data_IF_721106170828
#
_entry.id   IF_721106170828
#
_cell.length_a   1.000
_cell.length_b   1.000
_cell.length_c   1.000
_cell.angle_alpha   90.00
_cell.angle_beta   90.00
_cell.angle_gamma   90.00
#
_symmetry.space_group_name_H-M   'P 1'
#
loop_
_entity.id
_entity.type
_entity.pdbx_description
1 polymer ?
#
# COMPACT_ATOMS: atom_id res chain seq x y z
N UNK A 1 -1.30 -13.74 14.69
CA UNK A 1 -1.37 -12.77 15.26
C UNK A 1 0.15 -12.36 15.99
N UNK A 2 0.70 -11.51 16.11
CA UNK A 2 1.98 -11.09 16.17
C UNK A 2 2.22 -10.58 17.37
N UNK A 3 3.49 -10.97 17.98
CA UNK A 3 3.81 -10.42 19.16
C UNK A 3 3.77 -8.67 19.23
N UNK A 4 3.42 -8.23 20.26
CA UNK A 4 3.21 -6.72 20.98
C UNK A 4 5.13 -6.37 21.06
N UNK A 5 5.39 -4.87 20.42
CA UNK A 5 6.86 -4.84 20.48
C UNK A 5 6.80 -2.90 21.06
N UNK A 6 7.80 -2.43 20.81
CA UNK A 6 7.81 -0.82 21.70
C UNK A 6 7.38 -0.30 20.56
N UNK A 7 6.86 -0.27 19.49
CA UNK A 7 6.28 0.15 18.25
C UNK A 7 5.17 0.27 18.43
N UNK A 8 4.62 -0.88 18.65
CA UNK A 8 2.82 -0.80 18.88
C UNK A 8 2.59 0.07 20.49
N UNK A 9 3.54 -0.08 21.43
CA UNK A 9 3.50 0.56 22.43
C UNK A 9 3.62 2.53 21.96
N UNK A 10 4.94 2.80 21.44
CA UNK A 10 4.76 3.92 20.94
C UNK A 10 3.43 4.73 19.72
N UNK A 11 3.22 3.37 19.17
CA UNK A 11 1.72 4.02 18.09
C UNK A 11 0.78 4.02 19.29
N UNK A 12 0.49 3.65 20.28
CA UNK A 12 -0.67 3.79 21.32
C UNK A 12 -0.28 5.03 21.98
N UNK A 13 0.76 5.38 22.42
CA UNK A 13 1.39 6.62 23.28
C UNK A 13 0.87 8.10 22.75
N UNK A 14 1.50 7.60 20.83
CA UNK A 14 1.19 9.27 20.20
C UNK A 14 -0.32 9.39 19.73
N UNK A 15 -1.13 8.33 19.97
CA UNK A 15 -2.88 8.47 19.89
C UNK A 15 -3.08 8.66 21.03
N UNK A 16 -2.61 8.90 21.99
CA UNK A 16 -2.97 9.14 23.06
C UNK A 16 -3.68 8.14 24.13
N UNK A 17 -3.05 6.89 23.62
CA UNK A 17 -3.72 5.70 24.03
C UNK A 17 -2.47 4.57 24.86
N UNK A 18 -1.61 5.07 25.41
CA UNK A 18 -0.94 4.90 26.27
C UNK A 18 -0.81 3.41 27.45
N UNK A 19 -2.18 4.14 27.92
CA UNK A 19 -2.74 2.98 28.75
C UNK A 19 -3.43 1.47 28.47
N UNK A 20 -3.78 1.99 26.90
CA UNK A 20 -4.09 0.47 25.96
C UNK A 20 -3.30 -0.80 25.94
N UNK A 21 -2.15 -0.23 26.10
CA UNK A 21 -0.74 -1.17 25.95
C UNK A 21 -1.03 -1.98 26.70
N UNK A 22 -1.20 -3.39 26.45
CA UNK A 22 -0.44 -4.89 27.00
C UNK A 22 0.47 -5.38 26.03
N UNK A 23 1.47 -6.12 26.88
CA UNK A 23 2.49 -6.79 26.17
C UNK A 23 1.40 -7.97 26.53
N UNK A 24 1.77 -8.72 24.87
CA UNK A 24 1.30 -9.70 24.23
C UNK A 24 2.00 -10.54 23.92
N UNK A 25 2.44 -12.16 23.89
CA UNK A 25 2.74 -13.18 23.41
C UNK A 25 2.04 -14.42 23.43
N UNK A 26 2.58 -15.50 23.08
CA UNK A 26 2.51 -16.83 22.77
C UNK A 26 2.90 -17.10 24.20
N UNK A 27 2.22 -17.88 25.34
CA UNK A 27 2.89 -18.51 26.27
C UNK A 27 4.24 -19.21 26.65
N UNK A 28 4.86 -19.44 27.01
CA UNK A 28 6.03 -20.38 27.23
C UNK A 28 5.47 -21.53 27.11
N UNK A 29 6.56 -21.87 26.11
CA UNK A 29 6.63 -23.61 25.70
C UNK A 29 4.42 -24.17 24.76
N UNK A 30 4.60 -22.71 24.27
CA UNK A 30 2.95 -23.29 23.67
C UNK A 30 3.28 -23.83 22.07
N UNK A 31 2.53 -24.87 22.26
CA UNK A 31 2.66 -25.77 20.71
C UNK A 31 1.93 -25.10 19.96
N UNK A 32 2.57 -25.95 18.65
CA UNK A 32 1.75 -24.66 17.19
C UNK A 32 2.18 -26.16 15.92
N UNK A 33 0.91 -26.50 15.28
CA UNK A 33 0.31 -27.18 14.43
C UNK A 33 1.86 -26.99 13.95
N UNK A 34 2.08 -25.80 12.96
CA UNK A 34 2.96 -25.96 11.74
C UNK A 34 4.23 -24.64 12.25
N UNK A 35 5.28 -24.91 11.74
CA UNK A 35 6.38 -24.35 12.01
C UNK A 35 6.93 -23.86 10.36
N UNK A 36 6.92 -22.65 10.16
CA UNK A 36 7.87 -21.81 8.78
C UNK A 36 8.52 -20.90 9.50
N UNK A 37 10.25 -20.77 8.55
CA UNK A 37 10.94 -19.70 8.34
C UNK A 37 11.34 -19.08 6.85
N UNK A 38 10.99 -17.71 7.18
CA UNK A 38 11.34 -17.33 5.86
C UNK A 38 12.64 -16.46 6.25
N UNK A 39 13.71 -16.70 4.74
CA UNK A 39 14.73 -15.64 4.98
C UNK A 39 14.43 -14.57 4.37
N UNK A 40 14.54 -13.27 4.99
CA UNK A 40 14.27 -12.19 4.24
C UNK A 40 15.35 -11.57 3.47
N UNK A 41 16.32 -12.09 3.30
CA UNK A 41 17.62 -11.82 2.43
C UNK A 41 17.10 -12.33 1.16
N UNK A 42 16.52 -13.46 0.93
CA UNK A 42 16.15 -13.82 -0.42
C UNK A 42 14.66 -13.56 -1.30
N UNK A 43 14.00 -12.59 -0.36
CA UNK A 43 12.59 -11.57 -0.20
C UNK A 43 13.23 -10.52 -2.09
N UNK A 44 12.72 -10.60 -2.60
CA UNK A 44 12.79 -9.56 -4.00
C UNK A 44 11.38 -9.58 -4.42
N UNK A 45 11.17 -8.23 -5.09
CA UNK A 45 10.01 -7.32 -5.15
C UNK A 45 9.02 -8.11 -5.93
N UNK A 46 7.85 -8.60 -5.65
CA UNK A 46 7.21 -9.56 -5.86
C UNK A 46 5.58 -8.41 -6.45
N UNK A 47 4.65 -9.25 -6.97
CA UNK A 47 3.56 -8.77 -7.84
C UNK A 47 2.07 -9.22 -8.20
N UNK A 48 1.36 -9.64 -7.91
CA UNK A 48 0.50 -10.37 -8.15
C UNK A 48 -0.34 -9.99 -9.49
N UNK A 49 -0.66 -10.73 -10.15
CA UNK A 49 -0.81 -10.49 -11.79
C UNK A 49 -2.58 -10.97 -11.33
N UNK A 50 -3.49 -9.90 -12.61
CA UNK A 50 -4.69 -9.91 -12.20
C UNK A 50 -5.14 -11.58 -12.87
N UNK A 51 -6.10 -11.79 -12.11
CA UNK A 51 -7.28 -11.38 -11.59
C UNK A 51 -7.49 -12.13 -10.01
N UNK A 52 -6.70 -12.59 -9.60
CA UNK A 52 -6.03 -13.10 -8.00
C UNK A 52 -4.59 -12.64 -7.88
N UNK A 53 -5.14 -12.74 -6.17
CA UNK A 53 -3.69 -12.34 -5.32
C UNK A 53 -2.82 -13.30 -5.42
N UNK A 54 -3.07 -14.75 -5.57
CA UNK A 54 -2.38 -16.22 -5.46
C UNK A 54 -1.15 -15.83 -6.99
N UNK A 55 -1.68 -15.51 -7.91
CA UNK A 55 -0.96 -14.94 -9.29
C UNK A 55 0.29 -14.25 -9.37
N UNK A 56 1.36 -14.64 -8.18
CA UNK A 56 2.56 -13.46 -7.82
C UNK A 56 3.35 -14.63 -8.69
N UNK A 57 3.96 -13.82 -9.11
CA UNK A 57 5.25 -13.48 -9.95
C UNK A 57 6.35 -12.43 -9.39
N UNK A 58 7.80 -12.43 -10.37
CA UNK A 58 8.76 -11.28 -9.82
C UNK A 58 8.38 -10.07 -10.63
N UNK A 59 8.46 -9.25 -10.07
CA UNK A 59 8.35 -7.76 -10.88
C UNK A 59 8.81 -7.58 -11.77
N UNK A 60 10.10 -8.17 -12.14
CA UNK A 60 10.91 -8.30 -13.02
C UNK A 60 10.32 -9.02 -14.77
N UNK A 61 9.62 -10.41 -14.00
CA UNK A 61 8.62 -11.00 -15.07
C UNK A 61 7.59 -10.08 -15.45
N UNK A 62 7.27 -9.53 -14.85
CA UNK A 62 5.74 -8.55 -15.23
C UNK A 62 6.38 -7.23 -15.64
N UNK A 63 7.26 -7.04 -15.80
CA UNK A 63 7.91 -5.72 -16.50
C UNK A 63 7.95 -5.22 -18.00
N UNK A 64 7.56 -4.49 -18.63
CA UNK A 64 7.28 -3.75 -19.59
C UNK A 64 5.41 -4.03 -19.98
N UNK A 65 4.67 -4.26 -19.26
CA UNK A 65 2.89 -3.83 -19.39
C UNK A 65 2.61 -2.52 -18.99
N UNK A 66 2.06 -2.12 -20.23
CA UNK A 66 1.70 -0.62 -20.49
C UNK A 66 1.17 -0.52 -19.12
N UNK A 67 1.14 0.58 -18.49
CA UNK A 67 0.68 0.98 -17.25
C UNK A 67 -0.01 2.14 -17.72
N UNK A 68 -1.48 2.50 -16.43
CA UNK A 68 -2.16 3.52 -16.71
C UNK A 68 -2.54 4.42 -15.31
N UNK A 69 -2.42 3.54 -14.49
CA UNK A 69 -2.75 4.07 -13.32
C UNK A 69 -1.72 2.91 -12.21
N UNK A 70 -1.27 4.23 -10.96
CA UNK A 70 -0.40 3.70 -10.05
C UNK A 70 -1.21 4.30 -8.98
N UNK A 71 -1.83 3.15 -7.87
CA UNK A 71 -2.97 3.70 -6.94
C UNK A 71 -2.26 3.47 -5.20
N UNK A 72 -1.57 4.06 -4.51
CA UNK A 72 -1.18 3.97 -3.21
C UNK A 72 -2.26 4.01 -2.12
N UNK A 73 -2.24 3.24 -0.91
CA UNK A 73 -3.36 3.50 0.47
C UNK A 73 -4.16 2.42 0.36
N UNK A 74 -5.44 3.15 0.60
CA UNK A 74 -7.15 2.37 0.97
C UNK A 74 -6.65 2.00 2.11
N UNK A 75 -7.13 0.24 2.38
CA UNK A 75 -6.65 -0.44 3.61
C UNK A 75 -5.17 -1.04 3.58
N UNK A 76 -4.68 -1.40 2.68
CA UNK A 76 -3.72 -2.15 2.81
C UNK A 76 -2.09 -1.84 3.28
N UNK A 77 -2.06 -0.52 2.36
CA UNK A 77 -0.70 0.32 2.73
C UNK A 77 -0.94 2.01 2.09
N UNK A 78 -2.01 2.11 4.10
CA UNK A 78 -2.10 3.17 3.84
C UNK A 78 -1.67 3.90 5.21
N UNK A 79 -0.57 3.49 5.16
CA UNK A 79 0.14 4.25 6.67
C UNK A 79 1.47 5.11 6.05
N UNK A 80 1.64 6.35 7.61
CA UNK A 80 2.56 7.60 7.44
C UNK A 80 3.91 7.18 6.67
N UNK A 81 4.59 5.39 7.03
CA UNK A 81 5.49 5.14 6.18
C UNK A 81 5.54 4.88 4.42
N UNK A 82 3.97 4.29 4.21
CA UNK A 82 4.32 3.89 2.93
C UNK A 82 4.23 5.15 2.16
N UNK A 83 3.26 6.48 2.63
CA UNK A 83 3.53 7.52 1.25
C UNK A 83 5.12 8.33 1.51
N UNK A 84 5.55 8.32 2.57
CA UNK A 84 7.13 8.90 3.06
C UNK A 84 8.11 8.54 1.98
N UNK A 85 8.05 7.28 1.68
CA UNK A 85 8.77 6.35 0.72
C UNK A 85 8.16 6.52 -0.61
N UNK A 86 6.86 6.72 -0.66
CA UNK A 86 6.72 7.27 -2.49
C UNK A 86 7.43 9.15 -2.32
N UNK A 87 7.12 9.51 -0.98
CA UNK A 87 7.63 11.09 -1.49
C UNK A 87 9.09 11.38 -1.40
N UNK A 88 9.63 10.32 -0.90
CA UNK A 88 11.23 10.54 -0.90
C UNK A 88 11.49 9.75 -2.67
N UNK A 89 10.85 8.85 -2.99
CA UNK A 89 11.23 8.65 -4.11
C UNK A 89 11.16 9.32 -5.46
N UNK A 90 10.01 9.94 -5.04
CA UNK A 90 9.54 11.52 -6.14
C UNK A 90 10.18 12.23 -5.66
N UNK A 91 10.92 12.87 -4.82
CA UNK A 91 11.78 14.06 -4.61
C UNK A 91 12.26 14.61 -6.04
N UNK A 92 11.96 15.56 -6.46
CA UNK A 92 12.70 16.91 -7.72
C UNK A 92 11.93 15.58 -8.84
N UNK A 93 11.00 14.43 -8.99
CA UNK A 93 10.91 14.04 -10.13
C UNK A 93 9.33 14.59 -10.51
N UNK A 94 8.94 13.87 -11.65
CA UNK A 94 7.40 14.05 -12.25
C UNK A 94 7.12 12.45 -12.46
N UNK A 95 5.51 12.32 -12.58
CA UNK A 95 5.13 10.99 -12.79
C UNK A 95 5.45 10.97 -14.37
N UNK A 96 5.35 10.03 -14.66
CA UNK A 96 5.50 9.15 -15.93
C UNK A 96 4.11 9.80 -16.49
N UNK A 97 3.94 10.54 -17.93
CA UNK A 97 3.40 10.93 -19.05
C UNK A 97 2.26 9.82 -19.27
N UNK A 98 1.00 10.08 -18.97
CA UNK A 98 -0.07 9.18 -19.14
C UNK A 98 -0.77 8.46 -18.58
N UNK A 99 0.09 8.28 -17.26
CA UNK A 99 0.01 7.84 -15.79
C UNK A 99 -0.34 8.21 -14.90
N UNK A 100 -1.73 7.84 -14.20
CA UNK A 100 -2.41 8.35 -12.80
C UNK A 100 -2.17 8.18 -11.75
N UNK A 101 -1.16 8.50 -11.25
CA UNK A 101 -1.17 8.44 -9.85
C UNK A 101 -1.90 8.78 -8.63
N UNK A 102 -2.26 8.17 -7.64
CA UNK A 102 -3.23 8.30 -6.65
C UNK A 102 -2.78 7.85 -5.45
N UNK A 103 -3.18 8.73 -4.46
CA UNK A 103 -2.97 8.45 -3.08
C UNK A 103 -4.17 8.64 -2.04
N UNK A 104 -4.24 7.88 -1.31
CA UNK A 104 -5.62 7.69 -0.43
C UNK A 104 -4.84 7.07 0.99
N UNK A 105 -4.52 8.11 1.87
CA UNK A 105 -4.08 8.08 3.36
C UNK A 105 -5.75 7.29 3.79
N UNK A 106 -5.08 6.65 4.83
CA UNK A 106 -5.84 5.82 5.72
C UNK A 106 -7.11 6.63 6.65
N UNK A 107 -6.41 7.80 6.93
CA UNK A 107 -6.93 8.75 8.50
C UNK A 107 -6.42 10.14 7.87
N UNK A 108 -7.30 10.53 8.48
CA UNK A 108 -6.99 12.20 8.68
C UNK A 108 -5.68 13.01 9.53
N UNK A 109 -5.18 11.78 10.41
CA UNK A 109 -4.08 11.94 11.40
C UNK A 109 -3.02 11.34 10.24
N UNK A 110 -3.05 10.28 9.66
CA UNK A 110 -1.62 10.22 8.46
C UNK A 110 -1.79 11.43 7.65
N UNK A 111 -2.94 11.86 7.15
CA UNK A 111 -2.92 12.61 6.04
C UNK A 111 -2.05 14.17 6.93
N UNK A 112 -2.49 14.32 8.11
CA UNK A 112 -2.25 15.49 8.73
C UNK A 112 -0.50 15.54 9.32
N UNK A 113 -0.50 14.39 9.02
CA UNK A 113 1.27 14.36 9.65
C UNK A 113 1.90 14.23 8.57
N UNK A 114 1.40 13.46 7.46
CA UNK A 114 2.58 13.65 5.53
C UNK A 114 2.40 15.24 5.36
N UNK A 115 1.04 16.18 6.06
CA UNK A 115 1.19 17.38 5.86
C UNK A 115 2.46 18.24 6.22
N UNK A 116 2.26 17.86 7.88
CA UNK A 116 3.38 18.40 8.38
C UNK A 116 4.69 18.20 7.95
N UNK A 117 5.24 17.06 7.80
CA UNK A 117 6.30 16.50 6.98
C UNK A 117 6.94 17.01 5.99
N UNK A 118 6.11 17.26 5.29
CA UNK A 118 5.99 18.28 3.99
C UNK A 118 6.12 16.97 2.66
N UNK A 119 6.13 15.48 2.89
CA UNK A 119 5.77 14.31 2.18
C UNK A 119 4.52 14.83 1.21
N UNK A 120 3.42 15.55 1.59
CA UNK A 120 2.19 15.34 0.74
C UNK A 120 2.29 16.57 -0.48
N UNK A 121 2.92 17.86 0.13
CA UNK A 121 4.00 18.45 -0.98
C UNK A 121 4.72 18.04 -2.10
N UNK A 122 5.54 17.10 -1.57
CA UNK A 122 5.87 16.09 -2.31
C UNK A 122 5.86 15.27 -3.73
N UNK A 123 4.82 14.50 -3.15
CA UNK A 123 3.59 13.88 -3.83
C UNK A 123 3.09 14.46 -4.87
N UNK A 124 1.87 15.50 -4.47
CA UNK A 124 1.46 16.33 -5.06
C UNK A 124 1.98 17.20 -6.28
N UNK A 125 3.66 17.58 -5.80
CA UNK A 125 4.33 18.39 -6.99
C UNK A 125 4.97 17.21 -8.17
N UNK A 126 5.13 15.99 -7.72
CA UNK A 126 5.27 15.20 -8.60
C UNK A 126 3.76 14.91 -9.67
N UNK A 127 2.77 15.21 -8.75
CA UNK A 127 1.37 14.57 -10.09
C UNK A 127 0.54 14.03 -9.45
N UNK A 128 1.00 13.55 -8.51
CA UNK A 128 0.06 12.95 -7.46
C UNK A 128 -1.68 13.53 -7.00
N UNK A 129 -2.68 12.69 -7.11
CA UNK A 129 -3.57 13.22 -7.00
C UNK A 129 -4.35 12.58 -5.53
N UNK A 130 -4.29 13.25 -4.96
CA UNK A 130 -4.86 13.18 -3.37
C UNK A 130 -6.69 12.88 -3.59
N UNK A 131 -6.48 11.89 -2.77
CA UNK A 131 -8.14 11.33 -2.46
C UNK A 131 -8.89 11.25 -0.76
N UNK A 132 -9.58 11.55 -0.70
CA UNK A 132 -10.63 11.86 0.45
C UNK A 132 -9.75 10.35 1.44
N UNK A 133 -9.54 10.59 2.99
CA UNK A 133 -9.10 9.33 3.66
C UNK A 133 -10.07 8.11 3.75
N UNK A 134 -9.70 7.24 4.39
CA UNK A 134 -10.45 5.88 4.14
C UNK A 134 -9.86 5.05 3.45
N UNK A 135 -11.08 3.56 3.48
CA UNK A 135 -10.69 3.03 3.05
C UNK A 135 -11.50 3.18 1.38
N UNK A 136 -11.68 3.14 0.09
CA UNK A 136 -12.09 4.32 -0.84
C UNK A 136 -11.50 2.95 -2.21
N UNK A 137 -10.60 4.00 -2.24
CA UNK A 137 -10.07 2.90 -4.13
C UNK A 137 -10.16 1.68 -3.99
N UNK A 138 -9.95 0.71 -3.08
CA UNK A 138 -9.85 -0.48 -3.26
C UNK A 138 -11.08 -0.96 -3.43
N UNK A 139 -12.05 -0.71 -4.04
CA UNK A 139 -14.00 -1.26 -4.28
C UNK A 139 -14.01 0.10 -5.52
N UNK A 140 -13.33 0.83 -5.89
CA UNK A 140 -13.72 1.95 -7.07
C UNK A 140 -13.99 2.85 -6.81
N UNK A 141 -14.81 3.45 -5.14
CA UNK A 141 -14.76 4.75 -5.13
C UNK A 141 -13.80 5.99 -4.63
N UNK A 142 -14.25 6.50 -5.84
CA UNK A 142 -13.29 7.43 -6.34
C UNK A 142 -12.30 7.87 -7.46
N UNK A 143 -11.89 6.34 -7.08
CA UNK A 143 -10.94 6.16 -8.13
C UNK A 143 -10.55 4.40 -8.46
N UNK A 144 -11.89 4.02 -9.40
CA UNK A 144 -12.09 2.56 -10.26
C UNK A 144 -10.96 2.94 -11.56
N UNK A 145 -10.02 1.79 -11.32
CA UNK A 145 -9.43 1.39 -13.11
C UNK A 145 -10.07 1.84 -14.32
N UNK A 146 -9.87 2.12 -15.53
CA UNK A 146 -10.25 2.37 -16.96
C UNK A 146 -10.37 1.05 -17.25
N UNK A 147 -11.28 0.75 -17.83
CA UNK A 147 -11.51 -0.56 -18.44
C UNK A 147 -11.05 -1.04 -19.16
N UNK A 148 -10.39 -2.30 -19.12
CA UNK A 148 -9.22 -3.38 -19.93
C UNK A 148 -7.72 -2.31 -19.57
N UNK A 149 -7.64 -1.78 -18.71
CA UNK A 149 -6.15 -0.85 -18.63
C UNK A 149 -5.60 -1.31 -17.34
N UNK A 150 -4.19 -1.55 -17.31
CA UNK A 150 -3.36 -1.62 -16.54
C UNK A 150 -3.21 -0.64 -14.99
N UNK A 151 -3.70 -1.26 -13.99
CA UNK A 151 -3.22 -0.22 -12.65
C UNK A 151 -2.63 -1.45 -11.73
N UNK A 152 -1.22 -0.87 -11.33
CA UNK A 152 -1.17 -0.73 -10.14
C UNK A 152 -1.40 -0.67 -8.91
N UNK A 153 -1.41 -1.42 -8.13
CA UNK A 153 -2.46 -1.02 -6.43
C UNK A 153 -2.16 -1.84 -5.14
N UNK A 154 -1.95 -0.79 -4.47
CA UNK A 154 -1.40 -1.23 -2.94
C UNK A 154 -2.58 -2.15 -2.10
N UNK A 155 -3.72 -2.66 -3.06
CA UNK A 155 -5.23 -3.18 -1.96
C UNK A 155 -4.96 -4.81 -1.60
N UNK A 156 -5.83 -4.94 -0.90
CA UNK A 156 -5.70 -6.19 -0.97
C UNK A 156 -6.15 -7.56 -1.76
N UNK A 157 -6.64 -6.86 -2.37
CA UNK A 157 -7.36 -7.92 -3.74
C UNK A 157 -7.82 -7.51 -4.89
N UNK A 158 -7.69 -8.43 -5.79
CA UNK A 158 -7.63 -8.10 -7.27
C UNK A 158 -8.58 -8.90 -8.51
N UNK A 159 -9.44 -9.45 -7.24
CA UNK A 159 -10.81 -10.15 -8.17
C UNK A 159 -11.50 -9.35 -9.33
N UNK A 160 -11.42 -10.16 -10.47
CA UNK A 160 -12.49 -9.24 -11.67
C UNK A 160 -13.56 -8.44 -10.96
N UNK A 161 -13.81 -6.84 -11.65
CA UNK A 161 -14.94 -6.35 -10.97
C UNK A 161 -14.80 -5.33 -9.19
N UNK A 162 -13.44 -6.60 -8.64
CA UNK A 162 -13.64 -5.50 -6.78
C UNK A 162 -13.13 -3.99 -6.95
N UNK A 163 -12.57 -3.61 -8.01
CA UNK A 163 -12.17 -2.07 -8.24
C UNK A 163 -12.89 -1.35 -8.83
N UNK A 164 -14.10 -1.57 -9.14
CA UNK A 164 -15.22 -0.78 -9.44
C UNK A 164 -15.45 -0.92 -10.95
N UNK A 165 -14.36 -1.90 -11.79
CA UNK A 165 -14.47 -2.09 -13.27
C UNK A 165 -14.26 -3.50 -13.47
N UNK A 166 -15.34 -4.26 -14.35
CA UNK A 166 -15.69 -5.62 -14.36
C UNK A 166 -14.25 -6.07 -15.12
N UNK A 167 -14.12 -5.51 -16.23
CA UNK A 167 -12.36 -5.61 -16.97
C UNK A 167 -11.62 -5.22 -16.57
N UNK A 168 -11.49 -4.83 -15.18
CA UNK A 168 -10.27 -4.32 -14.85
C UNK A 168 -8.66 -5.16 -14.92
N UNK A 169 -7.61 -4.66 -15.15
CA UNK A 169 -6.52 -5.27 -15.22
C UNK A 169 -5.67 -4.92 -13.77
N UNK A 170 -5.95 -5.33 -12.42
CA UNK A 170 -5.46 -4.61 -11.19
C UNK A 170 -4.49 -5.47 -10.78
N UNK A 171 -3.21 -5.20 -10.81
CA UNK A 171 -2.54 -5.54 -10.35
C UNK A 171 -1.40 -5.31 -8.94
N UNK A 172 -1.48 -6.19 -8.04
CA UNK A 172 -0.94 -6.16 -6.80
C UNK A 172 0.36 -5.79 -6.61
N UNK A 173 0.95 -4.65 -5.77
CA UNK A 173 2.09 -4.82 -5.49
C UNK A 173 2.27 -3.55 -4.11
N UNK A 174 3.85 -3.50 -3.55
CA UNK A 174 4.03 -2.64 -2.75
C UNK A 174 4.06 -1.31 -3.34
N UNK A 175 3.74 -0.29 -2.09
CA UNK A 175 4.43 1.16 -2.55
C UNK A 175 5.08 1.52 -3.06
N UNK A 176 6.54 1.16 -2.85
CA UNK A 176 7.84 1.34 -3.69
C UNK A 176 7.63 0.79 -5.06
N UNK A 177 6.61 -0.32 -5.29
CA UNK A 177 6.68 -0.88 -6.90
C UNK A 177 5.72 0.01 -7.49
N UNK A 178 5.05 0.54 -7.03
CA UNK A 178 3.98 1.36 -7.11
C UNK A 178 3.99 2.69 -7.76
N UNK A 179 5.51 2.94 -7.13
CA UNK A 179 5.95 4.35 -7.35
C UNK A 179 6.91 4.63 -8.05
N UNK A 180 7.91 3.58 -8.40
CA UNK A 180 8.91 3.45 -9.44
C UNK A 180 8.28 3.59 -10.66
#
# INVERSE_FOLDING_TARGET
VFQSDEETQHFLAENGRAHDYVARAADDGAGFDHHDSIDLSTIVPMIALPSSPDKVVTVREAAGAPLYQAYIGSSANPGYRDFAIAAMMLDGRSIAAGVSFDINPSTRRVLTNLISAGHLNKLLMAGGRLHQTGCNGCNGMGQAPASGKNSLRTVPRNFPGRSGVKDDQVFLCSPETATA
#
